data_IF_823101502451
#
_entry.id   IF_823101502451
#
_cell.length_a   1.000
_cell.length_b   1.000
_cell.length_c   1.000
_cell.angle_alpha   90.00
_cell.angle_beta   90.00
_cell.angle_gamma   90.00
#
_symmetry.space_group_name_H-M   'P 1'
#
loop_
_entity.id
_entity.type
_entity.pdbx_description
1 polymer ?
#
# COMPACT_ATOMS: atom_id res chain seq x y z
N UNK A 1 -26.26 -1.31 -18.59
CA UNK A 1 -24.38 -0.79 -18.75
C UNK A 1 -23.41 -0.92 -17.94
N UNK A 2 -22.51 -2.17 -18.30
CA UNK A 2 -21.48 -2.81 -17.14
C UNK A 2 -20.13 -1.55 -17.28
N UNK A 3 -19.90 -0.92 -18.64
CA UNK A 3 -18.68 0.02 -18.57
C UNK A 3 -19.59 1.67 -18.52
N UNK A 4 -20.36 2.19 -17.32
CA UNK A 4 -20.90 3.63 -17.43
C UNK A 4 -21.63 3.41 -15.93
N UNK A 5 -20.99 2.94 -14.98
CA UNK A 5 -21.36 2.92 -13.91
C UNK A 5 -19.91 3.49 -12.87
N UNK A 6 -19.42 3.17 -11.88
CA UNK A 6 -18.68 3.63 -11.23
C UNK A 6 -17.38 3.26 -11.64
N UNK A 7 -16.94 2.53 -12.27
CA UNK A 7 -15.47 2.00 -12.47
C UNK A 7 -15.78 2.31 -14.34
N UNK A 8 -15.29 2.55 -14.75
CA UNK A 8 -14.44 2.82 -16.35
C UNK A 8 -13.25 2.09 -16.50
N UNK A 9 -13.93 1.62 -17.74
CA UNK A 9 -12.96 0.39 -18.15
C UNK A 9 -11.43 1.16 -19.44
N UNK A 10 -10.34 1.04 -19.60
CA UNK A 10 -9.71 1.08 -20.68
C UNK A 10 -8.77 -0.08 -20.95
N UNK A 11 -9.25 -0.74 -21.80
CA UNK A 11 -8.42 -2.05 -22.34
C UNK A 11 -8.14 -2.14 -23.74
N UNK A 12 -9.03 -1.93 -24.69
CA UNK A 12 -9.42 -2.26 -25.76
C UNK A 12 -7.93 -1.51 -26.88
N UNK A 13 -6.63 -1.09 -26.37
CA UNK A 13 -5.59 -0.85 -26.96
C UNK A 13 -4.50 -2.07 -26.87
N UNK A 14 -4.95 -2.80 -25.78
CA UNK A 14 -4.18 -4.43 -25.87
C UNK A 14 -4.20 -4.97 -26.98
N UNK A 15 -3.30 -5.16 -28.07
CA UNK A 15 -3.02 -6.32 -28.97
C UNK A 15 -3.62 -7.26 -28.98
N UNK A 16 -3.58 -8.40 -27.57
CA UNK A 16 -4.12 -9.73 -27.33
C UNK A 16 -5.19 -9.93 -27.23
N UNK A 17 -5.87 -10.54 -28.18
CA UNK A 17 -7.25 -10.96 -28.20
C UNK A 17 -7.50 -11.54 -26.90
N UNK A 18 -6.82 -12.43 -26.42
CA UNK A 18 -7.12 -13.38 -25.28
C UNK A 18 -6.93 -13.03 -24.21
N UNK A 19 -6.37 -11.63 -23.90
CA UNK A 19 -6.56 -10.33 -22.90
C UNK A 19 -7.60 -9.83 -22.75
N UNK A 20 -8.24 -9.45 -24.15
CA UNK A 20 -9.12 -8.30 -23.94
C UNK A 20 -10.54 -9.32 -23.88
N UNK A 21 -10.40 -10.61 -24.33
CA UNK A 21 -11.88 -11.23 -23.88
C UNK A 21 -11.54 -11.74 -22.32
N UNK A 22 -10.16 -11.94 -21.76
CA UNK A 22 -10.56 -12.49 -20.41
C UNK A 22 -11.01 -11.42 -19.45
N UNK A 23 -10.60 -10.11 -20.17
CA UNK A 23 -11.07 -8.86 -19.13
C UNK A 23 -12.50 -8.55 -19.26
N UNK A 24 -13.09 -8.83 -20.51
CA UNK A 24 -14.72 -8.95 -21.11
C UNK A 24 -14.98 -9.92 -20.34
N UNK A 25 -15.02 -10.95 -20.12
CA UNK A 25 -15.80 -11.77 -19.40
C UNK A 25 -15.66 -11.66 -17.62
N UNK A 26 -15.01 -11.25 -17.41
CA UNK A 26 -14.33 -10.78 -15.65
C UNK A 26 -15.31 -9.45 -15.23
N UNK A 27 -15.71 -8.44 -16.33
CA UNK A 27 -16.59 -7.27 -15.92
C UNK A 27 -18.00 -7.37 -16.50
N UNK A 28 -18.46 -8.09 -17.41
CA UNK A 28 -19.66 -8.12 -18.17
C UNK A 28 -20.33 -9.42 -17.14
N UNK A 29 -19.28 -10.37 -16.80
CA UNK A 29 -20.42 -11.49 -16.01
C UNK A 29 -20.41 -11.15 -14.24
N UNK A 30 -21.83 -11.18 -13.73
CA UNK A 30 -22.16 -10.56 -12.85
C UNK A 30 -21.20 -11.15 -11.52
N UNK A 31 -20.86 -10.13 -10.78
CA UNK A 31 -20.23 -10.27 -9.57
C UNK A 31 -21.48 -10.18 -8.51
N UNK A 32 -20.69 -11.65 -7.09
CA UNK A 32 -21.55 -11.29 -5.90
C UNK A 32 -21.43 -9.89 -5.21
N UNK A 33 -22.47 -9.22 -4.72
CA UNK A 33 -22.09 -8.74 -3.91
C UNK A 33 -21.06 -8.62 -2.59
N UNK A 34 -20.44 -8.24 -2.24
CA UNK A 34 -19.57 -8.45 -0.79
C UNK A 34 -20.60 -8.62 0.26
N UNK A 35 -20.41 -9.80 1.01
CA UNK A 35 -21.21 -10.20 2.35
C UNK A 35 -21.04 -9.46 3.31
N UNK A 36 -21.81 -9.63 4.31
CA UNK A 36 -21.56 -8.32 5.71
C UNK A 36 -20.22 -8.49 6.22
N UNK A 37 -19.56 -9.65 6.32
CA UNK A 37 -18.05 -9.60 6.64
C UNK A 37 -17.22 -9.17 6.49
N UNK A 38 -17.15 -9.02 4.82
CA UNK A 38 -16.30 -7.94 3.60
C UNK A 38 -16.58 -6.79 4.14
N UNK A 39 -18.13 -6.46 4.24
CA UNK A 39 -18.13 -5.00 4.03
C UNK A 39 -17.94 -4.07 5.46
N UNK A 40 -18.07 -4.83 6.21
CA UNK A 40 -17.15 -4.66 8.15
C UNK A 40 -15.85 -4.73 7.76
N UNK A 41 -15.23 -5.51 7.43
CA UNK A 41 -13.75 -5.39 7.19
C UNK A 41 -13.36 -3.91 6.18
N UNK A 42 -14.03 -4.00 4.91
CA UNK A 42 -13.73 -2.61 4.34
C UNK A 42 -13.56 -1.36 5.59
N UNK A 43 -14.82 -1.15 5.92
CA UNK A 43 -15.81 -0.50 6.66
C UNK A 43 -14.58 -0.21 8.03
N UNK A 44 -13.96 -1.27 8.75
CA UNK A 44 -12.95 -1.39 9.61
C UNK A 44 -11.47 -0.40 8.62
N UNK A 45 -11.22 -0.93 8.13
CA UNK A 45 -10.24 -0.23 7.31
C UNK A 45 -9.96 1.17 7.06
N UNK A 46 -11.52 2.14 5.94
CA UNK A 46 -11.95 2.93 6.34
C UNK A 46 -11.49 3.59 7.63
N UNK A 47 -12.33 3.30 8.62
CA UNK A 47 -12.49 4.18 9.97
C UNK A 47 -10.86 4.13 10.08
N UNK A 48 -9.84 3.09 10.61
CA UNK A 48 -8.83 3.36 10.96
C UNK A 48 -7.87 4.53 9.79
N UNK A 49 -7.75 4.45 8.14
CA UNK A 49 -7.75 5.35 8.03
C UNK A 49 -7.58 6.41 8.10
N UNK A 50 -9.20 7.21 8.49
CA UNK A 50 -10.01 8.04 8.65
C UNK A 50 -9.59 9.06 10.45
N UNK A 51 -9.72 8.18 10.94
CA UNK A 51 -9.38 8.41 12.48
C UNK A 51 -7.62 8.52 12.41
N UNK A 52 -6.97 7.87 12.10
CA UNK A 52 -5.19 8.13 12.01
C UNK A 52 -5.32 9.47 11.53
N UNK A 53 -5.55 10.13 10.02
CA UNK A 53 -5.57 10.91 9.85
C UNK A 53 -5.91 12.63 10.71
N UNK A 54 -6.95 12.26 11.10
CA UNK A 54 -7.35 13.26 11.91
C UNK A 54 -7.00 13.45 13.53
N UNK A 55 -6.53 12.33 13.60
CA UNK A 55 -5.18 12.11 15.09
C UNK A 55 -4.10 12.83 14.61
N UNK A 56 -3.64 12.82 13.64
CA UNK A 56 -2.36 13.81 13.16
C UNK A 56 -2.71 14.79 13.06
N UNK A 57 -3.58 14.92 12.34
CA UNK A 57 -4.35 16.56 12.09
C UNK A 57 -4.48 17.03 13.49
N UNK A 58 -4.78 16.45 14.45
CA UNK A 58 -5.10 17.38 15.79
C UNK A 58 -3.85 17.44 16.75
N UNK A 59 -2.94 16.29 16.67
CA UNK A 59 -2.35 16.31 17.51
C UNK A 59 -1.39 17.37 17.31
N UNK A 60 -0.76 17.22 15.73
CA UNK A 60 0.38 18.44 15.24
C UNK A 60 -0.06 19.18 13.83
N UNK A 61 -1.16 19.85 14.32
CA UNK A 61 -2.00 20.91 13.43
C UNK A 61 -0.55 21.46 12.54
N UNK A 62 0.15 22.24 13.20
CA UNK A 62 1.90 22.94 12.09
C UNK A 62 2.37 22.24 11.50
N UNK A 63 2.44 20.59 11.39
CA UNK A 63 2.92 20.06 10.75
C UNK A 63 2.33 19.51 9.38
N UNK A 64 3.72 19.78 8.32
CA UNK A 64 3.12 19.06 6.78
C UNK A 64 3.32 17.26 7.04
N UNK A 65 2.14 16.65 6.95
CA UNK A 65 1.91 15.32 7.06
C UNK A 65 1.46 14.62 5.49
N UNK A 66 1.01 15.29 4.30
CA UNK A 66 0.74 15.01 3.11
C UNK A 66 -0.58 13.74 3.63
N UNK A 67 -1.32 14.00 4.19
CA UNK A 67 -2.52 13.15 4.62
C UNK A 67 -3.18 12.82 3.07
N UNK A 68 -4.17 11.09 3.72
CA UNK A 68 -4.69 10.90 2.94
C UNK A 68 -6.44 11.52 2.74
N UNK A 69 -6.88 12.12 3.32
CA UNK A 69 -8.22 12.51 3.44
C UNK A 69 -8.74 12.98 2.06
N UNK A 70 -9.82 12.09 1.92
CA UNK A 70 -10.54 12.27 0.57
C UNK A 70 -10.28 10.89 -0.49
N UNK A 71 -9.49 10.19 -0.03
CA UNK A 71 -8.88 8.88 -0.69
C UNK A 71 -8.36 7.94 0.34
N UNK A 72 -9.28 7.53 1.77
CA UNK A 72 -8.97 6.73 2.60
C UNK A 72 -9.12 5.31 1.79
N UNK A 73 -10.02 5.48 0.91
CA UNK A 73 -10.25 4.19 -0.09
C UNK A 73 -8.73 3.18 -0.41
N UNK A 74 -7.80 4.10 -0.52
CA UNK A 74 -6.59 3.72 -0.88
C UNK A 74 -6.01 2.64 0.36
N UNK A 75 -6.43 2.81 1.38
CA UNK A 75 -5.91 1.77 2.47
C UNK A 75 -6.86 0.33 2.65
N UNK A 76 -8.19 -0.02 1.81
CA UNK A 76 -8.20 -1.05 1.62
C UNK A 76 -8.18 -1.67 0.57
N UNK A 77 -7.95 -0.73 -0.47
CA UNK A 77 -7.56 -1.06 -1.58
C UNK A 77 -5.89 -1.75 -1.67
N UNK A 78 -5.64 -1.33 -1.29
CA UNK A 78 -3.94 -1.77 -0.96
C UNK A 78 -3.85 -2.91 -0.04
N UNK A 79 -4.97 -2.97 0.85
CA UNK A 79 -4.99 -4.55 1.73
C UNK A 79 -5.58 -5.28 0.80
N UNK A 80 -6.53 -5.49 0.40
CA UNK A 80 -7.34 -6.02 -0.57
C UNK A 80 -6.57 -7.12 -1.78
N UNK A 81 -5.40 -5.49 -2.20
CA UNK A 81 -4.61 -6.58 -3.05
C UNK A 81 -3.44 -7.30 -2.60
N UNK A 82 -3.15 -7.20 -1.92
CA UNK A 82 -2.15 -8.00 -0.80
C UNK A 82 -2.63 -8.92 -0.55
N UNK A 83 -4.07 -9.27 -0.16
CA UNK A 83 -4.80 -10.27 1.02
C UNK A 83 -4.85 -11.48 -0.67
N UNK A 84 -5.36 -11.13 -1.37
CA UNK A 84 -5.86 -11.69 -3.16
C UNK A 84 -4.56 -12.16 -3.38
N UNK A 85 -3.32 -11.56 -3.50
CA UNK A 85 -2.32 -11.76 -4.09
C UNK A 85 -1.32 -12.85 -3.01
N UNK A 86 -1.65 -12.97 -1.83
CA UNK A 86 -0.99 -13.95 -1.31
C UNK A 86 -2.18 -15.27 -0.91
N UNK A 87 -2.75 -14.88 -1.09
CA UNK A 87 -4.36 -16.12 -1.48
C UNK A 87 -3.53 -16.86 -2.92
N UNK A 88 -3.22 -16.25 -3.82
CA UNK A 88 -2.50 -16.69 -4.75
C UNK A 88 -0.87 -17.30 -4.85
N UNK A 89 -0.36 -17.27 -3.59
CA UNK A 89 1.20 -17.33 -3.42
C UNK A 89 1.87 -16.26 -3.65
N UNK A 90 1.84 -15.09 -3.54
CA UNK A 90 2.80 -13.78 -3.65
C UNK A 90 3.02 -14.17 -2.16
N UNK A 91 4.07 -13.80 -1.80
CA UNK A 91 5.14 -13.92 -0.50
C UNK A 91 5.70 -12.18 0.12
N UNK A 92 6.42 -11.67 -1.22
CA UNK A 92 7.03 -10.63 -0.86
C UNK A 92 5.77 -9.32 -2.00
N UNK A 93 6.18 -7.95 -1.23
CA UNK A 93 5.21 -7.07 -1.71
C UNK A 93 6.35 -5.74 -1.58
N UNK A 94 7.21 -5.00 -2.79
CA UNK A 94 7.04 -4.23 -2.53
C UNK A 94 6.90 -2.58 -3.33
N UNK A 95 6.98 -1.59 -2.61
CA UNK A 95 5.82 -0.82 -2.88
C UNK A 95 7.31 0.26 -2.87
N UNK A 96 6.70 1.17 -4.30
CA UNK A 96 7.34 2.49 -4.51
C UNK A 96 6.01 3.72 -3.97
N UNK A 97 6.06 4.49 -3.09
CA UNK A 97 4.74 4.92 -3.07
C UNK A 97 5.65 6.91 -3.27
N UNK A 98 4.36 7.84 -3.67
CA UNK A 98 5.08 9.09 -2.99
C UNK A 98 4.41 9.58 -1.50
N UNK A 99 4.87 10.77 -1.68
CA UNK A 99 4.25 11.16 0.08
C UNK A 99 2.84 11.39 0.33
N UNK A 100 1.85 11.34 -0.53
CA UNK A 100 0.23 11.26 -0.60
C UNK A 100 0.05 9.90 0.32
N UNK A 101 -0.14 10.34 1.40
CA UNK A 101 -1.20 9.21 2.63
C UNK A 101 0.31 8.30 2.93
N UNK A 102 1.39 8.58 2.83
CA UNK A 102 2.31 7.67 3.12
C UNK A 102 2.73 7.14 4.50
N UNK A 103 2.68 7.88 5.86
CA UNK A 103 2.42 7.67 7.13
C UNK A 103 0.68 6.93 7.11
N UNK A 104 0.23 6.66 6.49
CA UNK A 104 -1.29 6.18 6.25
C UNK A 104 -1.01 4.37 6.46
N UNK A 105 -0.01 4.63 5.28
CA UNK A 105 -0.18 3.38 4.83
C UNK A 105 1.36 2.75 5.13
N UNK A 106 2.65 3.69 5.84
CA UNK A 106 3.13 2.92 6.96
C UNK A 106 2.11 2.17 8.17
N UNK A 107 1.41 2.98 8.72
CA UNK A 107 0.57 2.17 10.34
C UNK A 107 -0.26 1.64 9.66
N UNK A 108 -0.93 1.67 8.51
CA UNK A 108 -1.87 0.50 8.39
C UNK A 108 -2.18 -0.43 7.53
N UNK A 109 -1.64 -0.30 6.42
CA UNK A 109 -0.53 -1.73 5.54
C UNK A 109 0.62 -1.99 6.02
N UNK A 110 1.61 -1.34 6.25
CA UNK A 110 2.92 -2.11 6.56
C UNK A 110 2.95 -2.47 8.66
N UNK A 111 2.12 -2.19 9.27
CA UNK A 111 1.97 -2.21 10.56
C UNK A 111 3.01 -1.54 10.98
N UNK A 112 4.08 -0.68 10.67
CA UNK A 112 5.11 0.17 11.37
C UNK A 112 4.28 0.68 12.64
N UNK A 113 4.82 0.43 13.71
CA UNK A 113 4.06 0.65 14.96
C UNK A 113 4.09 2.34 15.42
N UNK A 114 3.18 2.60 15.97
CA UNK A 114 2.58 4.25 16.34
C UNK A 114 3.45 4.43 17.19
N UNK A 115 4.43 4.30 17.81
CA UNK A 115 5.63 4.36 18.83
C UNK A 115 6.63 4.77 17.86
N UNK A 116 7.30 3.99 16.68
CA UNK A 116 8.09 4.91 15.83
C UNK A 116 7.76 5.28 14.53
N UNK A 117 6.56 5.82 14.27
CA UNK A 117 6.07 6.46 13.75
C UNK A 117 5.84 8.19 14.51
N UNK A 118 5.33 8.22 15.83
CA UNK A 118 5.53 9.39 16.36
C UNK A 118 6.47 9.81 16.52
N UNK A 119 7.65 9.08 17.15
CA UNK A 119 9.22 9.21 17.24
C UNK A 119 9.17 10.53 16.25
N UNK A 120 9.08 10.42 15.16
CA UNK A 120 9.27 11.05 13.83
C UNK A 120 9.02 12.48 13.84
N UNK A 121 7.69 12.55 14.48
CA UNK A 121 7.49 14.01 14.89
C UNK A 121 8.27 15.03 16.13
N UNK A 122 8.76 13.94 16.99
CA UNK A 122 9.20 14.91 18.15
C UNK A 122 10.64 15.48 17.70
N UNK A 123 11.06 17.11 17.24
CA UNK A 123 12.46 17.52 17.01
C UNK A 123 13.43 17.36 17.65
N UNK A 124 12.97 16.99 18.98
CA UNK A 124 14.05 16.81 19.99
C UNK A 124 14.76 15.54 20.18
N UNK A 125 14.48 14.64 19.23
CA UNK A 125 14.87 13.16 18.98
C UNK A 125 16.58 13.60 18.18
N UNK A 126 17.59 13.51 18.93
CA UNK A 126 18.68 13.00 17.70
C UNK A 126 18.65 11.58 16.88
N UNK A 127 18.85 11.79 16.05
CA UNK A 127 19.20 9.89 15.52
C UNK A 127 20.37 9.80 15.83
N UNK A 128 20.57 8.04 16.51
CA UNK A 128 21.04 7.54 16.94
C UNK A 128 21.27 7.01 15.54
N UNK A 129 21.28 7.00 14.55
CA UNK A 129 21.89 6.29 13.27
C UNK A 129 22.88 7.51 12.67
N UNK A 130 24.14 6.96 12.27
CA UNK A 130 25.17 7.51 11.67
C UNK A 130 24.12 8.32 10.31
N UNK A 131 24.54 9.49 9.97
CA UNK A 131 23.95 9.84 8.36
C UNK A 131 22.95 10.83 8.90
N UNK A 132 22.62 11.92 7.78
CA UNK A 132 21.87 13.29 7.47
C UNK A 132 20.34 12.91 7.83
N UNK A 133 19.68 11.73 8.05
CA UNK A 133 18.79 11.64 7.71
C UNK A 133 18.25 11.87 6.75
N UNK A 134 16.77 11.69 6.89
CA UNK A 134 15.73 12.19 5.70
C UNK A 134 14.34 12.28 6.86
N UNK A 135 13.34 13.11 5.54
CA UNK A 135 12.20 13.90 6.33
C UNK A 135 11.21 12.49 6.32
N UNK A 136 10.30 12.37 7.36
CA UNK A 136 9.37 10.94 7.74
C UNK A 136 8.58 10.49 6.80
N UNK A 137 8.34 11.28 5.68
CA UNK A 137 8.05 10.76 4.27
C UNK A 137 8.58 10.19 3.32
N UNK A 138 9.69 10.10 3.69
CA UNK A 138 10.75 9.53 2.85
C UNK A 138 11.65 8.08 3.00
N UNK A 139 11.51 8.04 3.95
CA UNK A 139 11.90 7.20 4.93
C UNK A 139 11.08 5.50 4.70
N UNK A 140 12.47 4.11 4.16
CA UNK A 140 11.51 3.05 3.75
C UNK A 140 11.37 2.56 4.78
N UNK A 141 11.02 0.98 4.78
CA UNK A 141 10.81 -0.13 5.60
C UNK A 141 10.79 -1.23 5.35
N UNK A 142 10.86 -2.34 5.90
CA UNK A 142 11.07 -3.30 5.46
C UNK A 142 11.03 -4.61 6.54
N UNK A 143 9.86 -5.31 6.49
CA UNK A 143 9.73 -6.51 7.23
C UNK A 143 8.55 -7.23 7.24
N UNK A 144 8.97 -8.54 7.96
CA UNK A 144 8.03 -9.92 7.89
C UNK A 144 6.90 -10.02 8.67
N UNK A 145 5.69 -10.34 8.29
CA UNK A 145 4.56 -10.59 9.45
C UNK A 145 3.02 -11.24 8.55
N UNK A 146 2.99 -12.22 9.26
CA UNK A 146 1.14 -12.63 9.05
C UNK A 146 0.37 -11.67 8.65
N UNK A 147 0.12 -12.59 7.58
CA UNK A 147 -1.11 -11.90 7.16
C UNK A 147 -2.87 -12.72 7.73
N UNK A 148 -3.47 -11.81 8.53
CA UNK A 148 -4.27 -12.58 9.50
C UNK A 148 -5.42 -13.13 8.90
N UNK A 149 -5.61 -12.57 7.36
CA UNK A 149 -6.57 -12.94 6.36
C UNK A 149 -6.55 -14.89 5.87
N UNK A 150 -5.24 -15.07 5.65
CA UNK A 150 -5.16 -16.42 5.21
C UNK A 150 -4.07 -17.10 5.98
N UNK A 151 -3.22 -16.54 6.79
CA UNK A 151 -2.62 -16.95 7.92
C UNK A 151 -1.10 -17.07 6.87
N UNK A 152 -0.93 -16.51 6.39
CA UNK A 152 0.15 -16.56 5.12
C UNK A 152 1.67 -15.99 5.62
N UNK A 153 2.73 -16.30 5.92
CA UNK A 153 3.97 -15.19 5.94
C UNK A 153 3.73 -14.59 4.90
N UNK A 154 4.43 -13.25 4.80
CA UNK A 154 4.58 -11.91 3.83
C UNK A 154 5.67 -11.39 4.31
N UNK A 155 6.43 -10.83 3.25
CA UNK A 155 7.66 -9.31 3.35
C UNK A 155 6.78 -8.64 2.52
N UNK A 156 6.65 -7.22 3.56
CA UNK A 156 6.27 -6.10 3.03
C UNK A 156 7.44 -5.18 3.22
N UNK A 157 7.92 -4.25 1.98
CA UNK A 157 8.81 -3.01 1.98
C UNK A 157 8.60 -1.68 1.39
N UNK A 158 8.63 -1.07 1.48
CA UNK A 158 8.37 0.48 1.51
C UNK A 158 9.61 0.83 0.68
N UNK A 159 9.82 1.07 -0.02
CA UNK A 159 11.58 2.08 -1.02
C UNK A 159 11.19 3.52 0.09
N UNK A 160 12.76 3.91 -0.02
CA UNK A 160 12.93 4.88 0.54
C UNK A 160 12.94 5.80 -0.94
N UNK A 161 12.46 6.86 -0.56
CA UNK A 161 12.50 7.83 -2.15
C UNK A 161 12.35 9.25 -1.81
N UNK A 162 13.75 9.73 -2.54
CA UNK A 162 13.40 11.35 -2.42
C UNK A 162 12.04 12.18 -3.13
N UNK A 163 12.26 13.46 -2.92
CA UNK A 163 10.94 14.20 -2.85
C UNK A 163 10.74 14.30 -4.61
N UNK A 164 11.73 13.93 -5.39
CA UNK A 164 11.41 13.98 -7.04
C UNK A 164 10.30 13.15 -7.04
N UNK A 165 9.19 12.55 -7.94
CA UNK A 165 8.11 12.10 -7.96
C UNK A 165 8.65 10.84 -9.42
N UNK A 166 8.06 10.03 -9.12
CA UNK A 166 8.53 8.60 -10.04
C UNK A 166 9.73 8.10 -9.57
N UNK A 167 10.50 9.05 -9.47
CA UNK A 167 12.28 8.82 -9.50
C UNK A 167 12.64 6.97 -8.37
N UNK A 168 11.47 6.67 -7.81
CA UNK A 168 11.42 5.90 -7.01
C UNK A 168 11.54 3.93 -7.96
N UNK A 169 10.59 4.57 -9.15
CA UNK A 169 9.88 3.61 -9.77
C UNK A 169 10.74 2.68 -10.36
N UNK A 170 12.33 2.95 -11.13
CA UNK A 170 12.85 1.74 -11.60
C UNK A 170 13.77 1.24 -10.69
N UNK A 171 13.78 1.71 -9.63
CA UNK A 171 14.14 1.69 -8.02
C UNK A 171 13.55 0.42 -7.58
N UNK A 172 12.22 0.46 -7.83
CA UNK A 172 11.14 -0.22 -6.95
C UNK A 172 11.36 -1.63 -7.72
N UNK A 173 11.47 -1.75 -9.11
CA UNK A 173 10.84 -2.50 -10.65
C UNK A 173 12.23 -3.24 -9.76
N UNK A 174 13.82 -2.62 -10.01
CA UNK A 174 15.06 -3.05 -9.44
C UNK A 174 15.04 -4.32 -8.25
N UNK A 175 14.66 -3.74 -7.29
CA UNK A 175 14.54 -4.18 -6.16
C UNK A 175 13.27 -5.51 -5.78
N UNK A 176 12.37 -5.69 -6.73
CA UNK A 176 11.75 -6.55 -6.85
C UNK A 176 12.27 -7.66 -7.55
N UNK A 177 12.74 -6.99 -9.17
CA UNK A 177 13.80 -8.21 -9.76
C UNK A 177 15.02 -8.88 -9.05
N UNK A 178 15.37 -8.23 -7.94
CA UNK A 178 16.26 -8.69 -7.06
C UNK A 178 15.92 -9.93 -6.00
N UNK A 179 14.44 -9.72 -5.60
CA UNK A 179 14.49 -10.58 -4.49
C UNK A 179 13.35 -11.41 -5.47
N UNK A 180 12.95 -11.49 -6.73
CA UNK A 180 12.66 -12.76 -7.44
C UNK A 180 13.69 -13.61 -7.75
N UNK A 181 14.87 -13.26 -8.14
CA UNK A 181 16.14 -14.14 -8.43
C UNK A 181 16.62 -14.38 -6.89
N UNK A 182 16.91 -14.03 -6.39
CA UNK A 182 17.15 -14.63 -4.60
C UNK A 182 16.09 -15.65 -4.06
N UNK A 183 14.90 -15.46 -4.49
CA UNK A 183 14.15 -16.31 -3.96
C UNK A 183 13.84 -17.72 -4.64
N UNK A 184 14.26 -17.38 -5.84
CA UNK A 184 13.61 -18.84 -6.99
C UNK A 184 15.30 -19.34 -6.96
N UNK A 185 16.60 -18.63 -6.91
CA UNK A 185 17.51 -19.87 -6.76
C UNK A 185 18.16 -20.23 -5.42
N UNK A 186 17.36 -19.62 -4.01
CA UNK A 186 17.58 -20.13 -2.92
C UNK A 186 16.64 -20.93 -2.27
N UNK A 187 15.96 -21.63 -3.20
CA UNK A 187 14.53 -22.33 -2.46
C UNK A 187 14.93 -23.97 -3.68
#
# INVERSE_FOLDING_TARGET
TVYCKTIGLEYMFISSQRKNEWIRRKFETPQPEPDNQQKRLIMARLLRSTRFEEFLAKKWSAEKRFGLEGCEVLIPAMKAIIDRCSDLGAESFVIGMPHRGRLNVLANVCRKTLADLFTQFDSKLESTDEGSGDVKYHLGMSHERINRINNKKINIAVCANPSHLEAVDPVCLGKTKAEQFYRLVCT
#
